data_IF_302543337436
#
_entry.id   IF_302543337436
#
_cell.length_a   1.000
_cell.length_b   1.000
_cell.length_c   1.000
_cell.angle_alpha   90.00
_cell.angle_beta   90.00
_cell.angle_gamma   90.00
#
_symmetry.space_group_name_H-M   'P 1'
#
loop_
_entity.id
_entity.type
_entity.pdbx_description
1 polymer ?
#
# COMPACT_ATOMS: atom_id res chain seq x y z
N UNK A 1 -8.61 -9.76 -3.84
CA UNK A 1 -9.04 -11.25 -3.84
C UNK A 1 -8.08 -11.96 -4.39
N UNK A 2 -7.40 -11.52 -5.72
CA UNK A 2 -6.62 -12.86 -6.16
C UNK A 2 -5.66 -13.19 -5.00
N UNK A 3 -4.72 -11.93 -4.02
CA UNK A 3 -3.93 -11.91 -3.16
C UNK A 3 -4.40 -13.01 -1.97
N UNK A 4 -5.79 -13.23 -1.67
CA UNK A 4 -6.52 -14.08 -0.58
C UNK A 4 -6.18 -15.53 -1.68
N UNK A 5 -6.58 -15.97 -2.58
CA UNK A 5 -7.03 -16.96 -3.13
C UNK A 5 -5.96 -18.13 -3.68
N UNK A 6 -5.25 -16.65 -4.33
CA UNK A 6 -3.55 -17.57 -4.81
C UNK A 6 -2.48 -17.44 -3.97
N UNK A 7 -1.95 -16.49 -3.84
CA UNK A 7 -0.81 -16.00 -3.74
C UNK A 7 -0.67 -15.63 -1.87
N UNK A 8 -1.56 -15.91 -1.28
CA UNK A 8 -1.59 -16.20 0.51
C UNK A 8 -1.01 -17.55 0.23
N UNK A 9 -1.58 -18.69 -0.47
CA UNK A 9 -0.66 -19.98 0.05
C UNK A 9 0.44 -19.77 -0.65
N UNK A 10 0.62 -19.65 -1.47
CA UNK A 10 2.11 -19.51 -2.41
C UNK A 10 3.24 -18.60 -1.82
N UNK A 11 2.64 -17.41 -1.08
CA UNK A 11 3.82 -16.95 0.09
C UNK A 11 3.86 -17.56 1.27
N UNK A 12 3.06 -18.41 2.06
CA UNK A 12 2.94 -19.59 3.15
C UNK A 12 4.08 -20.34 3.05
N UNK A 13 3.57 -21.35 1.54
CA UNK A 13 4.46 -22.21 1.37
C UNK A 13 6.08 -22.01 0.87
N UNK A 14 6.53 -20.96 0.47
CA UNK A 14 7.65 -20.39 0.55
C UNK A 14 8.68 -20.47 1.78
N UNK A 15 8.04 -20.60 3.05
CA UNK A 15 8.59 -20.54 4.09
C UNK A 15 9.56 -19.80 4.63
N UNK A 16 9.35 -18.28 3.84
CA UNK A 16 10.90 -17.27 4.44
C UNK A 16 10.28 -16.42 5.17
N UNK A 17 11.56 -15.59 5.39
CA UNK A 17 11.69 -14.54 6.71
C UNK A 17 10.75 -13.31 5.92
N UNK A 18 10.71 -12.87 5.15
CA UNK A 18 10.81 -11.53 4.45
C UNK A 18 10.76 -11.92 2.84
N UNK A 19 9.71 -11.48 2.40
CA UNK A 19 9.42 -11.49 0.88
C UNK A 19 10.52 -10.93 0.34
N UNK A 20 11.47 -10.00 0.54
CA UNK A 20 12.82 -9.98 -0.22
C UNK A 20 13.66 -11.43 0.05
N UNK A 21 14.02 -12.03 0.29
CA UNK A 21 14.06 -13.40 0.54
C UNK A 21 13.81 -14.01 -0.96
N UNK A 22 12.64 -13.82 -0.91
CA UNK A 22 12.02 -14.83 -2.33
C UNK A 22 13.15 -14.44 -3.48
N UNK A 23 13.77 -13.53 -3.30
CA UNK A 23 14.92 -13.58 -4.48
C UNK A 23 15.85 -14.57 -4.33
N UNK A 24 16.72 -14.86 -3.42
CA UNK A 24 17.04 -16.19 -3.53
C UNK A 24 16.46 -17.46 -3.48
N UNK A 25 15.88 -17.49 -3.43
CA UNK A 25 14.49 -18.51 -2.62
C UNK A 25 13.99 -18.99 -5.14
N UNK A 26 13.95 -18.23 -6.08
CA UNK A 26 13.83 -18.16 -6.74
C UNK A 26 14.62 -18.01 -7.78
N UNK A 27 15.70 -17.17 -7.34
CA UNK A 27 16.75 -17.26 -8.53
C UNK A 27 18.16 -17.47 -7.79
N UNK A 28 19.34 -17.07 -9.19
CA UNK A 28 20.48 -17.89 -8.49
C UNK A 28 21.87 -17.10 -8.65
N UNK A 29 22.84 -16.89 -7.78
CA UNK A 29 23.99 -16.56 -8.09
C UNK A 29 24.04 -15.49 -7.61
N UNK A 30 25.11 -14.10 -8.13
CA UNK A 30 24.93 -13.07 -7.75
C UNK A 30 24.07 -11.85 -7.95
N UNK A 31 23.22 -11.92 -9.17
CA UNK A 31 22.31 -11.01 -9.33
C UNK A 31 21.20 -11.32 -8.65
N UNK A 32 21.09 -12.46 -7.89
CA UNK A 32 20.29 -12.42 -6.77
C UNK A 32 20.69 -12.33 -5.69
N UNK A 33 21.57 -11.61 -5.24
CA UNK A 33 22.29 -11.55 -4.33
C UNK A 33 21.91 -9.84 -3.93
N UNK A 34 22.36 -9.67 -5.17
CA UNK A 34 22.61 -8.37 -5.58
C UNK A 34 20.98 -7.62 -5.79
N UNK A 35 20.14 -8.21 -5.80
CA UNK A 35 18.41 -7.73 -6.08
C UNK A 35 18.32 -8.10 -4.88
N UNK A 36 18.35 -8.91 -4.01
CA UNK A 36 18.27 -8.99 -2.60
C UNK A 36 18.57 -7.95 -1.98
N UNK A 37 20.03 -7.52 -1.81
CA UNK A 37 20.18 -6.46 -1.44
C UNK A 37 20.06 -5.14 -1.42
N UNK A 38 20.05 -4.71 -3.28
CA UNK A 38 18.92 -3.91 -3.66
C UNK A 38 18.23 -3.10 -3.12
N UNK A 39 17.31 -4.39 -3.03
CA UNK A 39 15.66 -4.30 -2.75
C UNK A 39 15.62 -3.92 -1.25
N UNK A 40 16.48 -4.23 -0.48
CA UNK A 40 16.51 -4.26 0.77
C UNK A 40 16.74 -3.37 1.55
N UNK A 41 17.75 -2.32 0.73
CA UNK A 41 18.00 -1.36 1.22
C UNK A 41 16.71 0.21 0.49
N UNK A 42 16.50 -0.22 -0.89
CA UNK A 42 15.13 0.41 -1.35
C UNK A 42 14.20 0.31 -0.77
N UNK A 43 13.90 -0.50 -0.47
CA UNK A 43 12.25 -1.22 0.65
C UNK A 43 12.46 -0.36 1.92
N UNK A 44 14.04 -0.91 2.54
CA UNK A 44 14.09 -0.86 3.72
C UNK A 44 13.96 0.36 4.29
N UNK A 45 14.64 1.36 3.40
CA UNK A 45 15.11 2.86 3.61
C UNK A 45 14.29 4.02 2.45
N UNK A 46 14.45 3.94 1.56
CA UNK A 46 14.23 4.76 0.60
C UNK A 46 12.69 4.59 0.44
N UNK A 47 11.96 4.14 0.17
CA UNK A 47 10.82 3.33 0.13
C UNK A 47 9.91 3.69 1.41
N UNK A 48 10.49 3.51 2.50
CA UNK A 48 10.20 3.34 3.83
C UNK A 48 9.72 4.85 4.16
N UNK A 49 11.04 5.55 3.96
CA UNK A 49 10.84 7.22 4.60
C UNK A 49 10.05 7.61 3.78
N UNK A 50 9.75 7.43 2.69
CA UNK A 50 8.79 8.06 1.91
C UNK A 50 7.21 7.95 2.53
N UNK A 51 6.67 7.20 2.20
CA UNK A 51 5.41 6.32 2.78
C UNK A 51 5.46 7.16 4.55
N UNK A 52 6.34 7.18 5.12
CA UNK A 52 6.60 7.57 6.63
C UNK A 52 6.26 8.77 6.58
N UNK A 53 6.88 10.04 5.55
CA UNK A 53 6.88 10.74 5.27
C UNK A 53 5.70 11.59 4.64
N UNK A 54 5.11 11.14 4.03
CA UNK A 54 3.53 10.74 3.49
C UNK A 54 2.66 10.74 5.30
N UNK A 55 3.18 10.07 5.41
CA UNK A 55 1.72 9.70 6.82
C UNK A 55 2.45 10.85 7.56
N UNK A 56 3.63 11.39 8.04
CA UNK A 56 3.78 12.53 9.21
C UNK A 56 3.18 13.31 8.54
N UNK A 57 2.97 14.11 7.25
CA UNK A 57 2.14 15.09 6.77
C UNK A 57 1.08 14.95 7.06
N UNK A 58 0.22 13.78 6.86
CA UNK A 58 -0.97 14.10 7.39
C UNK A 58 -1.34 14.14 8.81
N UNK A 59 -0.48 13.69 9.43
CA UNK A 59 -0.57 14.22 11.26
C UNK A 59 -0.16 15.66 11.73
N UNK A 60 1.02 15.96 11.07
CA UNK A 60 0.91 17.39 10.33
C UNK A 60 -0.24 18.63 10.18
N UNK A 61 -0.63 18.18 9.42
CA UNK A 61 -1.94 18.89 8.86
C UNK A 61 -3.14 18.23 9.87
N UNK A 62 -3.32 17.58 10.49
CA UNK A 62 -4.11 17.00 11.66
C UNK A 62 -4.22 18.12 12.77
N UNK A 63 -2.84 18.03 13.42
CA UNK A 63 -2.28 18.71 14.73
C UNK A 63 -2.59 20.04 14.64
N UNK A 64 -2.34 20.38 13.35
CA UNK A 64 -2.63 22.27 12.86
C UNK A 64 -3.53 22.81 12.87
N UNK A 65 -4.40 21.87 12.85
CA UNK A 65 -6.32 21.98 11.50
C UNK A 65 -7.10 21.43 13.43
N UNK A 66 -7.19 20.40 13.63
CA UNK A 66 -8.24 19.78 14.41
C UNK A 66 -7.02 20.08 16.13
N UNK A 67 -6.38 19.77 16.24
CA UNK A 67 -5.40 20.14 17.65
C UNK A 67 -4.84 21.70 17.90
N UNK A 68 -4.96 22.50 17.06
CA UNK A 68 -4.39 23.93 17.08
C UNK A 68 -2.83 24.16 17.57
N UNK A 69 -1.97 23.05 17.53
CA UNK A 69 -0.60 22.73 17.91
C UNK A 69 0.54 22.38 16.44
N UNK A 70 1.36 23.23 16.66
CA UNK A 70 2.55 23.33 15.50
C UNK A 70 2.74 21.89 14.89
N UNK A 71 2.91 21.73 13.83
CA UNK A 71 3.01 20.09 13.89
C UNK A 71 4.57 19.42 14.13
N UNK A 72 5.47 19.97 14.36
CA UNK A 72 6.34 19.47 14.84
C UNK A 72 6.40 19.06 16.31
N UNK A 73 5.14 19.68 17.04
CA UNK A 73 4.70 18.97 18.14
C UNK A 73 3.97 17.54 18.13
N UNK A 74 3.08 17.96 17.38
CA UNK A 74 2.62 16.41 16.85
C UNK A 74 3.42 15.63 16.74
N UNK A 75 4.27 15.92 15.44
CA UNK A 75 4.97 14.64 15.38
C UNK A 75 6.22 14.39 16.39
N UNK A 76 7.13 15.34 17.17
CA UNK A 76 7.62 14.86 18.32
C UNK A 76 6.97 13.75 19.04
N UNK A 77 5.61 13.91 19.84
CA UNK A 77 4.82 12.97 20.67
C UNK A 77 4.42 11.62 19.99
N UNK A 78 3.98 11.64 18.79
CA UNK A 78 3.12 10.55 18.37
C UNK A 78 4.42 10.07 17.80
N UNK A 79 5.71 10.25 17.25
CA UNK A 79 6.43 9.39 16.81
C UNK A 79 7.07 8.97 17.86
N UNK A 80 7.48 9.75 19.13
CA UNK A 80 7.87 9.56 20.54
C UNK A 80 7.45 8.02 20.93
N UNK A 81 6.42 7.74 21.26
CA UNK A 81 5.17 7.29 21.95
C UNK A 81 5.27 5.50 20.57
N UNK A 82 5.20 5.87 19.40
CA UNK A 82 5.37 4.79 18.13
C UNK A 82 6.90 4.58 18.66
N UNK A 83 7.87 5.07 18.44
CA UNK A 83 9.20 4.41 18.86
C UNK A 83 9.33 3.70 20.39
N UNK A 84 9.11 4.16 21.39
CA UNK A 84 8.54 3.41 22.21
C UNK A 84 8.37 2.00 22.52
N UNK A 85 6.98 1.67 22.29
CA UNK A 85 6.36 0.65 21.88
C UNK A 85 6.57 -0.16 20.96
N UNK A 86 7.29 0.19 19.79
CA UNK A 86 7.23 -0.80 18.78
C UNK A 86 8.75 -1.21 18.78
N UNK A 87 9.70 -1.02 19.85
CA UNK A 87 11.24 -0.99 20.09
C UNK A 87 10.82 -2.02 20.38
N UNK A 88 9.53 -2.21 21.73
CA UNK A 88 9.58 -2.88 22.59
C UNK A 88 8.77 -4.36 22.28
N UNK A 89 7.76 -4.24 21.22
CA UNK A 89 6.76 -4.80 21.18
C UNK A 89 7.13 -6.28 20.71
N UNK A 90 7.87 -5.97 19.26
CA UNK A 90 7.82 -6.73 18.04
C UNK A 90 6.63 -7.19 16.84
N UNK A 91 6.69 -7.53 15.73
CA UNK A 91 5.73 -7.94 14.94
C UNK A 91 4.54 -8.80 15.75
N UNK A 92 4.78 -9.37 16.95
CA UNK A 92 2.69 -9.53 17.29
C UNK A 92 2.15 -8.31 18.41
N UNK A 93 3.02 -7.97 18.69
CA UNK A 93 2.14 -6.56 19.53
C UNK A 93 2.19 -6.16 18.71
N UNK A 94 2.57 -5.31 17.76
CA UNK A 94 2.29 -4.78 16.21
C UNK A 94 0.64 -5.42 15.75
N UNK A 95 0.75 -6.50 15.28
CA UNK A 95 -0.56 -7.22 15.33
C UNK A 95 -1.67 -7.27 16.30
N UNK A 96 -1.45 -6.77 17.37
CA UNK A 96 -2.56 -7.46 18.19
C UNK A 96 -3.11 -5.50 18.13
N UNK A 97 -2.08 -4.70 18.57
CA UNK A 97 -2.26 -3.42 18.83
C UNK A 97 -3.20 -2.66 17.16
N UNK A 98 -2.66 -3.07 15.94
CA UNK A 98 -3.44 -2.52 14.92
C UNK A 98 -4.66 -3.28 14.83
N UNK A 99 -5.14 -4.41 15.42
CA UNK A 99 -6.46 -4.74 15.09
C UNK A 99 -7.34 -3.95 16.49
N UNK A 100 -6.71 -4.38 17.40
CA UNK A 100 -7.57 -2.81 18.49
C UNK A 100 -7.72 -1.44 17.75
N UNK A 101 -6.40 -0.43 17.28
CA UNK A 101 -6.35 0.19 16.92
C UNK A 101 -7.70 0.48 15.37
N UNK A 102 -7.55 -0.38 15.00
CA UNK A 102 -8.66 -0.60 14.22
C UNK A 102 -9.96 -0.80 14.44
N UNK A 103 -10.42 -1.33 15.56
CA UNK A 103 -11.67 -1.78 15.96
C UNK A 103 -11.67 0.21 16.48
N UNK A 104 -11.11 0.94 17.11
CA UNK A 104 -11.49 2.23 17.52
C UNK A 104 -11.67 3.37 16.40
N UNK A 105 -10.87 3.19 15.60
CA UNK A 105 -10.80 3.21 14.42
C UNK A 105 -12.25 3.35 13.74
N UNK A 106 -12.62 2.30 13.51
CA UNK A 106 -13.94 2.27 13.15
C UNK A 106 -15.47 3.00 14.09
N UNK A 107 -15.46 2.43 15.40
CA UNK A 107 -15.97 3.28 16.05
C UNK A 107 -16.09 4.83 16.22
N UNK A 108 -15.31 5.49 16.32
CA UNK A 108 -14.79 6.54 15.78
C UNK A 108 -15.32 7.22 14.61
N UNK A 109 -15.11 6.87 13.30
CA UNK A 109 -15.48 7.51 12.08
C UNK A 109 -16.89 7.37 12.04
N UNK A 110 -17.44 5.60 12.69
CA UNK A 110 -19.26 5.49 12.20
C UNK A 110 -19.89 6.90 12.85
N UNK A 111 -19.31 7.08 14.61
CA UNK A 111 -19.90 7.77 15.00
C UNK A 111 -19.77 9.16 14.89
N UNK A 112 -18.35 9.76 14.22
CA UNK A 112 -18.37 10.79 13.41
C UNK A 112 -19.02 11.29 12.57
N UNK A 113 -19.70 9.87 11.21
CA UNK A 113 -20.21 10.03 10.25
C UNK A 113 -21.66 9.95 10.63
N UNK A 114 -22.42 9.42 11.82
CA UNK A 114 -23.57 9.76 12.76
C UNK A 114 -24.05 11.22 12.57
N UNK A 115 -22.72 11.92 13.46
CA UNK A 115 -23.07 13.19 14.26
C UNK A 115 -22.95 13.88 12.79
N UNK A 116 -22.10 14.05 12.00
CA UNK A 116 -22.30 14.89 10.70
C UNK A 116 -23.01 14.71 9.91
N UNK A 117 -23.83 13.51 9.57
CA UNK A 117 -25.13 13.68 9.21
C UNK A 117 -26.65 14.13 9.71
N UNK A 118 -26.00 14.35 11.36
CA UNK A 118 -27.23 14.77 12.04
C UNK A 118 -26.86 16.08 12.24
N UNK A 119 -26.07 16.91 10.89
CA UNK A 119 -25.73 18.70 11.47
C UNK A 119 -26.96 19.21 10.39
N UNK A 120 -27.79 20.14 10.51
CA UNK A 120 -28.84 21.20 10.30
C UNK A 120 -28.83 21.38 8.83
N UNK A 121 -27.18 21.86 8.49
CA UNK A 121 -26.97 22.03 7.33
C UNK A 121 -27.08 20.52 6.54
N UNK A 122 -26.71 19.67 6.39
CA UNK A 122 -26.97 18.16 5.58
C UNK A 122 -27.99 17.45 5.98
N UNK A 123 -28.83 17.35 6.89
CA UNK A 123 -30.22 17.44 7.27
C UNK A 123 -30.10 15.48 6.64
N UNK A 124 -29.41 14.68 7.30
CA UNK A 124 -29.64 13.80 6.94
C UNK A 124 -28.92 12.59 5.95
N UNK A 125 -28.40 11.38 5.26
CA UNK A 125 -28.28 10.82 4.28
C UNK A 125 -29.38 11.30 2.96
N UNK A 126 -30.85 10.80 3.23
CA UNK A 126 -31.34 11.45 1.84
C UNK A 126 -30.82 12.77 1.45
N UNK A 127 -31.15 13.76 2.35
CA UNK A 127 -30.56 14.64 2.12
C UNK A 127 -29.10 15.12 1.49
N UNK A 128 -28.03 14.71 1.58
CA UNK A 128 -26.57 14.21 1.30
C UNK A 128 -26.52 13.86 -0.21
N UNK A 129 -27.65 12.77 -0.85
CA UNK A 129 -27.29 11.82 -1.34
C UNK A 129 -28.04 12.54 -3.12
N UNK A 130 -29.07 13.99 -1.95
CA UNK A 130 -30.19 14.02 -3.02
C UNK A 130 -29.47 16.01 -3.62
N UNK A 131 -28.46 16.38 -2.89
CA UNK A 131 -27.86 17.51 -3.05
C UNK A 131 -27.40 17.71 -4.30
N UNK A 132 -27.38 18.84 -4.46
CA UNK A 132 -26.69 19.24 -6.09
C UNK A 132 -25.05 19.03 -6.11
N UNK A 133 -24.32 19.70 -4.77
CA UNK A 133 -23.01 19.45 -5.16
C UNK A 133 -22.50 17.80 -4.97
N UNK A 134 -23.89 16.73 -4.65
CA UNK A 134 -23.16 15.37 -4.14
C UNK A 134 -23.70 14.89 -5.16
N UNK A 135 -25.00 14.73 -5.70
CA UNK A 135 -25.35 14.04 -6.18
C UNK A 135 -24.97 13.51 -7.53
N UNK A 136 -24.25 14.26 -8.72
CA UNK A 136 -23.31 14.12 -9.40
C UNK A 136 -22.02 13.02 -8.99
N UNK A 137 -21.59 12.96 -7.95
CA UNK A 137 -20.22 12.11 -7.65
C UNK A 137 -21.11 11.01 -6.58
N UNK A 138 -22.11 10.81 -7.05
CA UNK A 138 -22.40 9.22 -6.39
C UNK A 138 -22.78 8.05 -7.37
N UNK A 139 -22.12 8.42 -8.78
CA UNK A 139 -21.61 7.47 -9.71
C UNK A 139 -20.44 6.55 -9.28
N UNK A 140 -20.83 5.34 -9.22
CA UNK A 140 -19.94 3.79 -8.49
C UNK A 140 -19.06 4.08 -9.92
N UNK A 141 -19.45 4.18 -11.09
CA UNK A 141 -18.61 4.10 -12.41
C UNK A 141 -18.89 5.27 -12.99
N UNK A 142 -17.51 5.02 -13.56
CA UNK A 142 -16.88 6.40 -14.27
C UNK A 142 -17.78 6.65 -15.46
N UNK A 143 -17.86 7.90 -15.82
CA UNK A 143 -18.44 8.28 -17.05
C UNK A 143 -17.64 8.08 -18.39
N UNK A 144 -18.02 6.37 -18.96
CA UNK A 144 -17.78 6.03 -19.91
C UNK A 144 -17.71 6.74 -21.23
N UNK A 145 -18.48 7.93 -21.87
CA UNK A 145 -18.30 8.65 -22.54
C UNK A 145 -16.91 9.68 -22.12
N UNK A 146 -16.30 9.60 -21.48
CA UNK A 146 -15.17 10.73 -21.08
C UNK A 146 -13.78 9.71 -21.18
N UNK A 147 -12.97 9.55 -21.60
CA UNK A 147 -11.86 8.36 -21.83
C UNK A 147 -10.93 9.09 -20.62
N UNK A 148 -10.70 10.45 -20.52
CA UNK A 148 -10.76 10.90 -19.06
C UNK A 148 -10.77 10.10 -17.51
N UNK A 149 -12.05 10.27 -17.72
CA UNK A 149 -12.86 9.44 -16.71
C UNK A 149 -12.63 7.91 -16.24
N UNK A 150 -12.63 7.16 -17.09
CA UNK A 150 -12.51 5.96 -17.35
C UNK A 150 -11.47 5.63 -17.19
N UNK A 151 -10.34 6.01 -18.59
CA UNK A 151 -9.07 4.85 -18.33
C UNK A 151 -8.21 4.82 -17.22
N UNK A 152 -7.83 6.15 -16.55
CA UNK A 152 -7.36 5.93 -15.08
C UNK A 152 -8.10 5.39 -14.10
N UNK A 153 -8.96 5.12 -14.05
CA UNK A 153 -9.41 4.62 -12.91
C UNK A 153 -10.00 2.92 -12.89
N UNK A 154 -10.09 2.89 -14.04
CA UNK A 154 -10.77 1.44 -14.49
C UNK A 154 -9.30 0.64 -15.35
N UNK A 155 -9.17 1.25 -16.61
CA UNK A 155 -8.09 0.64 -17.53
C UNK A 155 -6.98 0.57 -17.31
N UNK A 156 -6.35 1.53 -16.61
CA UNK A 156 -5.11 1.53 -16.59
C UNK A 156 -4.46 0.36 -15.64
N UNK A 157 -5.07 0.56 -13.94
CA UNK A 157 -4.85 -0.76 -12.52
C UNK A 157 -5.54 -1.95 -13.64
N UNK A 158 -6.60 -1.83 -13.93
CA UNK A 158 -6.69 -3.37 -14.76
C UNK A 158 -6.02 -4.36 -15.91
N UNK A 159 -5.80 -3.29 -16.94
CA UNK A 159 -4.77 -4.21 -17.70
C UNK A 159 -3.62 -3.17 -18.10
N UNK A 160 -2.97 -2.39 -17.24
CA UNK A 160 -1.63 -1.35 -18.13
C UNK A 160 -1.06 -2.03 -16.31
N UNK A 161 -1.20 -1.50 -15.29
CA UNK A 161 -0.75 -1.30 -14.06
C UNK A 161 -0.23 -2.74 -13.58
N UNK A 162 -1.56 -3.62 -13.90
CA UNK A 162 -1.46 -5.22 -12.88
C UNK A 162 -1.53 -4.73 -11.38
N UNK A 163 -2.85 -3.94 -11.11
CA UNK A 163 -2.18 -3.14 -9.36
C UNK A 163 -1.21 -3.34 -9.18
N UNK A 164 -0.03 -2.95 -9.87
CA UNK A 164 0.86 -2.51 -9.19
C UNK A 164 1.20 -1.33 -8.21
N UNK A 165 0.54 -0.27 -8.78
CA UNK A 165 0.69 1.06 -8.40
C UNK A 165 -0.67 1.05 -7.64
N UNK A 166 -1.64 0.49 -7.30
CA UNK A 166 -2.54 0.37 -6.11
C UNK A 166 -2.29 1.03 -4.63
N UNK A 167 -1.21 0.65 -4.44
CA UNK A 167 -0.69 0.78 -2.95
C UNK A 167 0.94 0.95 -2.70
N UNK A 168 1.28 2.27 -2.42
CA UNK A 168 2.26 2.29 -2.21
C UNK A 168 3.47 0.89 -1.38
N UNK A 169 4.16 0.55 -2.59
CA UNK A 169 4.84 -0.68 -1.71
C UNK A 169 4.05 -2.47 -1.88
N UNK A 170 2.55 -2.18 -2.77
CA UNK A 170 2.03 -3.36 -2.91
C UNK A 170 2.61 -3.90 -4.39
N UNK A 171 2.67 -4.95 -4.27
CA UNK A 171 3.22 -5.66 -5.57
C UNK A 171 1.67 -6.82 -5.91
N UNK A 172 1.49 -7.14 -6.92
CA UNK A 172 0.61 -8.37 -7.40
C UNK A 172 0.66 -9.15 -6.66
N UNK A 173 -0.06 -9.25 -5.42
CA UNK A 173 0.28 -10.77 -4.74
C UNK A 173 0.38 -10.69 -3.62
N UNK A 174 0.38 -9.51 -3.02
CA UNK A 174 1.12 -9.18 -1.97
C UNK A 174 2.54 -9.11 -1.61
N UNK A 175 3.28 -7.94 -1.34
CA UNK A 175 4.19 -8.19 -1.17
C UNK A 175 4.53 -7.03 0.53
N UNK A 176 5.64 -6.91 0.92
CA UNK A 176 5.77 -5.73 1.95
C UNK A 176 5.16 -6.44 3.43
N UNK A 177 5.13 -5.52 4.15
CA UNK A 177 4.03 -5.74 5.48
C UNK A 177 2.55 -6.88 5.85
N UNK A 178 1.91 -7.19 3.62
CA UNK A 178 1.01 -7.84 3.88
C UNK A 178 1.45 -9.38 3.60
N UNK A 179 2.70 -9.93 3.05
CA UNK A 179 3.32 -10.92 2.73
C UNK A 179 4.18 -11.59 4.45
N UNK A 180 4.42 -10.55 5.19
CA UNK A 180 4.87 -10.09 6.22
C UNK A 180 3.79 -11.16 7.47
N UNK A 181 2.79 -10.97 7.45
CA UNK A 181 1.12 -11.49 7.98
C UNK A 181 0.89 -12.91 7.40
N UNK A 182 1.17 -13.08 6.54
CA UNK A 182 0.87 -14.81 5.41
C UNK A 182 2.03 -15.21 5.92
N UNK A 183 3.24 -15.11 6.29
CA UNK A 183 4.45 -15.85 6.90
C UNK A 183 4.17 -16.11 8.23
N UNK A 184 3.85 -15.41 9.17
CA UNK A 184 3.45 -15.35 10.26
C UNK A 184 2.14 -16.46 10.51
N UNK A 185 1.43 -16.56 9.88
CA UNK A 185 0.09 -17.32 10.18
C UNK A 185 0.75 -18.95 10.32
N UNK A 186 0.17 -19.52 10.91
CA UNK A 186 -0.26 -20.59 11.18
C UNK A 186 0.20 -21.44 10.13
N UNK A 187 -0.70 -21.65 9.02
CA UNK A 187 -0.75 -22.63 8.17
C UNK A 187 -1.32 -21.96 6.27
N UNK A 188 -1.82 -22.36 5.59
CA UNK A 188 -2.14 -21.95 4.40
C UNK A 188 -3.62 -21.54 4.72
N UNK A 189 -4.63 -22.16 5.60
CA UNK A 189 -5.75 -21.59 5.75
C UNK A 189 -6.08 -20.30 6.46
N UNK A 190 -4.74 -19.89 7.59
CA UNK A 190 -5.16 -19.05 8.22
C UNK A 190 -4.77 -17.92 7.12
N UNK A 191 -3.71 -18.02 6.57
CA UNK A 191 -3.19 -17.26 5.79
C UNK A 191 -3.80 -16.25 5.30
N UNK A 192 -4.87 -17.66 4.47
CA UNK A 192 -6.03 -17.07 3.05
C UNK A 192 -7.21 -16.48 4.28
N UNK A 193 -7.16 -17.12 5.13
CA UNK A 193 -8.85 -16.16 6.07
C UNK A 193 -8.06 -14.81 6.67
N UNK A 194 -7.21 -14.68 7.51
CA UNK A 194 -6.33 -13.62 7.62
C UNK A 194 -6.40 -12.59 6.69
N UNK A 195 -6.18 -12.62 5.27
CA UNK A 195 -5.79 -12.10 3.98
C UNK A 195 -7.45 -11.53 3.61
N UNK A 196 -8.07 -12.63 3.62
CA UNK A 196 -9.62 -12.59 3.39
C UNK A 196 -10.73 -11.50 4.67
N UNK A 197 -10.32 -11.00 5.42
CA UNK A 197 -11.19 -10.51 6.87
C UNK A 197 -9.90 -9.36 6.87
N UNK A 198 -8.65 -8.88 5.87
CA UNK A 198 -8.75 -7.93 5.76
C UNK A 198 -8.98 -7.06 4.40
N UNK A 199 -9.42 -8.19 3.27
CA UNK A 199 -9.97 -7.33 2.52
C UNK A 199 -11.50 -7.14 2.63
N UNK A 200 -12.18 -7.58 3.40
CA UNK A 200 -13.72 -7.32 3.96
C UNK A 200 -13.38 -6.15 4.61
N UNK A 201 -12.35 -6.04 5.89
CA UNK A 201 -13.17 -4.66 6.43
C UNK A 201 -11.72 -3.58 5.80
N UNK A 202 -11.18 -3.67 4.94
CA UNK A 202 -10.19 -2.64 4.50
C UNK A 202 -11.05 -2.05 2.43
N UNK A 203 -12.24 -3.03 2.56
CA UNK A 203 -12.43 -2.48 0.96
C UNK A 203 -13.79 -2.13 1.58
N UNK A 204 -14.54 -2.72 2.04
CA UNK A 204 -16.22 -2.86 1.87
C UNK A 204 -16.57 -2.67 3.30
N UNK A 205 -16.02 -2.65 4.22
CA UNK A 205 -16.47 -1.89 5.66
C UNK A 205 -15.68 -0.28 5.86
N UNK A 206 -14.51 0.06 5.78
CA UNK A 206 -13.96 1.10 6.19
C UNK A 206 -14.13 2.10 5.62
N UNK A 207 -14.11 2.25 4.21
CA UNK A 207 -14.54 2.95 3.12
C UNK A 207 -15.59 4.14 3.92
N UNK A 208 -16.62 3.40 3.64
CA UNK A 208 -17.75 4.25 3.72
C UNK A 208 -18.10 5.54 4.80
N UNK A 209 -17.59 5.28 6.14
CA UNK A 209 -17.86 6.27 7.11
C UNK A 209 -17.13 7.46 6.04
N UNK A 210 -16.10 7.28 5.92
CA UNK A 210 -14.91 8.96 5.47
C UNK A 210 -15.74 9.00 4.18
N UNK A 211 -15.83 8.35 3.36
CA UNK A 211 -16.73 8.72 2.02
C UNK A 211 -17.71 9.64 2.41
N UNK A 212 -18.97 9.24 2.88
CA UNK A 212 -19.92 9.98 3.78
C UNK A 212 -19.37 11.56 4.01
N UNK A 213 -18.56 11.54 4.93
CA UNK A 213 -17.80 12.99 5.23
C UNK A 213 -17.35 13.76 4.65
N UNK A 214 -16.71 13.32 3.64
CA UNK A 214 -15.98 13.91 2.41
C UNK A 214 -17.18 14.33 1.47
N UNK A 215 -18.01 13.53 1.36
CA UNK A 215 -19.08 13.49 0.54
C UNK A 215 -20.02 14.93 1.21
N UNK A 216 -20.18 14.90 2.82
CA UNK A 216 -20.69 16.03 3.34
C UNK A 216 -19.95 17.38 3.21
N UNK A 217 -18.54 17.16 2.78
CA UNK A 217 -17.64 18.57 3.13
C UNK A 217 -18.01 19.18 1.80
N UNK A 218 -19.47 18.52 0.88
CA UNK A 218 -19.23 19.34 -0.71
C UNK A 218 -20.16 20.31 0.03
N UNK A 219 -20.89 20.38 1.17
CA UNK A 219 -22.05 21.39 1.32
C UNK A 219 -21.08 22.10 2.35
N UNK A 220 -20.95 21.79 3.29
CA UNK A 220 -20.18 22.25 4.38
C UNK A 220 -18.92 23.56 3.55
N UNK A 221 -18.30 23.10 3.07
CA UNK A 221 -16.85 23.60 2.46
C UNK A 221 -16.89 23.52 1.03
N UNK A 222 -17.70 23.95 -0.03
CA UNK A 222 -18.04 24.32 -1.31
C UNK A 222 -16.58 24.02 -2.02
N UNK A 223 -15.96 25.18 -1.89
CA UNK A 223 -14.66 25.54 -2.47
C UNK A 223 -13.53 25.85 -1.50
N UNK A 224 -12.36 25.41 -1.53
CA UNK A 224 -11.22 25.47 -0.90
C UNK A 224 -11.23 26.69 -0.48
N UNK A 225 -11.43 28.25 -0.52
CA UNK A 225 -11.63 28.92 0.26
C UNK A 225 -12.20 29.32 1.27
N UNK A 226 -13.54 28.30 1.28
CA UNK A 226 -14.70 28.52 2.27
C UNK A 226 -13.45 27.58 3.83
N UNK A 227 -12.87 26.53 3.34
CA UNK A 227 -11.92 26.03 4.50
C UNK A 227 -10.54 26.71 5.04
N UNK A 228 -10.29 27.92 3.56
CA UNK A 228 -9.22 28.81 4.16
C UNK A 228 -9.60 30.03 5.16
N UNK A 229 -11.18 30.21 4.27
CA UNK A 229 -11.72 31.29 5.63
C UNK A 229 -12.53 31.03 7.11
N UNK A 230 -12.44 29.67 6.71
CA UNK A 230 -12.76 28.83 8.24
C UNK A 230 -10.96 28.72 9.08
N UNK A 231 -10.23 28.61 8.60
CA UNK A 231 -8.89 28.38 9.04
C UNK A 231 -7.86 29.11 8.60
N UNK A 232 -8.16 30.86 8.98
CA UNK A 232 -7.21 31.69 8.57
C UNK A 232 -5.23 31.89 8.80
N UNK A 233 -5.04 30.70 9.96
CA UNK A 233 -3.74 30.90 10.01
C UNK A 233 -2.94 29.88 9.34
N UNK A 234 -4.13 28.74 8.16
CA UNK A 234 -3.66 27.52 8.09
C UNK A 234 -2.39 28.60 6.79
N UNK A 235 -1.54 28.34 6.57
CA UNK A 235 -0.37 28.32 5.46
C UNK A 235 -0.94 27.87 4.11
N UNK A 236 -1.19 29.34 3.29
CA UNK A 236 -1.35 28.61 1.50
C UNK A 236 -1.13 27.51 0.66
N UNK A 237 0.22 27.55 1.01
CA UNK A 237 0.74 26.27 0.59
C UNK A 237 0.45 24.90 0.90
N UNK A 238 0.03 25.30 1.85
CA UNK A 238 -1.00 23.63 2.82
C UNK A 238 -2.06 23.09 2.12
N UNK A 239 -2.98 24.33 1.66
CA UNK A 239 -4.59 24.22 1.28
C UNK A 239 -4.96 23.39 0.42
N UNK A 240 -5.75 22.42 0.37
CA UNK A 240 -5.59 21.45 -0.84
C UNK A 240 -6.47 20.40 -0.45
N UNK A 241 -7.54 19.91 -0.99
CA UNK A 241 -8.91 18.80 -0.87
C UNK A 241 -8.66 18.12 0.09
N UNK A 242 -7.47 17.56 0.54
CA UNK A 242 -6.93 16.54 1.24
C UNK A 242 -7.37 17.26 2.97
N UNK A 243 -7.41 18.50 3.26
CA UNK A 243 -8.07 19.55 4.38
C UNK A 243 -9.16 19.05 4.73
N UNK A 244 -10.42 19.14 3.71
CA UNK A 244 -11.77 18.63 3.82
C UNK A 244 -12.02 17.89 5.00
N UNK A 245 -11.47 16.32 5.23
CA UNK A 245 -11.49 16.00 6.37
C UNK A 245 -11.37 16.45 7.76
N UNK A 246 -9.88 16.96 8.15
CA UNK A 246 -9.64 17.24 9.11
C UNK A 246 -10.86 19.16 9.69
N UNK A 247 -11.12 19.44 8.75
CA UNK A 247 -12.09 20.57 8.60
C UNK A 247 -13.54 19.65 8.98
N UNK A 248 -13.87 18.95 8.74
CA UNK A 248 -15.08 18.47 8.83
C UNK A 248 -15.19 18.11 10.39
N UNK A 249 -13.98 17.62 10.95
CA UNK A 249 -13.82 17.13 12.44
C UNK A 249 -13.78 17.87 13.23
N UNK A 250 -13.59 19.24 12.49
CA UNK A 250 -13.37 20.45 13.91
C UNK A 250 -15.56 20.63 14.25
N UNK A 251 -16.06 19.94 13.89
CA UNK A 251 -17.50 20.18 13.82
C UNK A 251 -18.12 19.71 14.77
N UNK A 252 -17.13 18.64 15.23
CA UNK A 252 -17.97 17.46 16.28
C UNK A 252 -17.87 18.01 17.78
N UNK A 253 -18.71 17.58 18.79
CA UNK A 253 -18.44 17.57 19.70
C UNK A 253 -17.51 17.61 20.45
N UNK A 254 -16.64 18.19 21.87
CA UNK A 254 -15.38 18.01 22.18
C UNK A 254 -14.98 16.40 22.56
N UNK A 255 -16.10 15.75 23.57
CA UNK A 255 -16.13 14.24 23.67
C UNK A 255 -15.80 13.55 22.38
N UNK A 256 -16.46 13.67 21.14
CA UNK A 256 -16.08 12.82 20.24
C UNK A 256 -15.28 13.12 19.15
N UNK A 257 -14.85 14.28 19.19
CA UNK A 257 -13.81 14.73 18.30
C UNK A 257 -12.23 14.11 19.49
N UNK A 258 -12.10 14.23 20.62
CA UNK A 258 -11.49 13.41 21.32
C UNK A 258 -11.14 11.97 20.80
N UNK A 259 -12.64 11.07 20.90
CA UNK A 259 -11.94 10.07 20.21
C UNK A 259 -11.70 9.78 19.16
N UNK A 260 -12.69 10.58 17.99
CA UNK A 260 -11.68 10.68 17.09
C UNK A 260 -10.70 11.04 16.36
N UNK A 261 -10.18 11.96 17.10
CA UNK A 261 -8.63 12.81 17.42
C UNK A 261 -7.57 11.17 18.09
N UNK A 262 -7.66 10.31 19.05
CA UNK A 262 -7.36 9.41 19.13
C UNK A 262 -7.16 8.27 18.68
N UNK A 263 -8.49 7.79 17.96
CA UNK A 263 -8.72 6.89 16.89
C UNK A 263 -7.53 7.15 15.69
N UNK A 264 -7.39 8.37 15.04
CA UNK A 264 -6.71 9.23 13.91
C UNK A 264 -4.42 8.97 14.03
N UNK A 265 -4.61 9.26 15.69
CA UNK A 265 -3.43 9.25 16.44
C UNK A 265 -2.87 7.54 16.21
N UNK A 266 -3.74 6.77 16.80
CA UNK A 266 -3.92 5.33 16.42
C UNK A 266 -3.56 4.88 14.95
N UNK A 267 -4.42 5.39 14.61
CA UNK A 267 -4.17 4.83 13.11
C UNK A 267 -2.49 5.40 12.81
N UNK A 268 -2.27 6.42 13.14
CA UNK A 268 -0.92 7.02 12.33
C UNK A 268 0.05 6.06 13.33
N UNK A 269 -0.12 5.66 14.47
CA UNK A 269 1.16 4.91 15.01
C UNK A 269 1.24 3.44 14.71
N UNK A 270 -0.12 3.30 14.11
CA UNK A 270 -0.21 1.90 13.15
C UNK A 270 0.36 1.44 12.26
N UNK A 271 0.71 2.81 11.34
CA UNK A 271 1.20 2.49 10.10
C UNK A 271 2.65 3.05 10.45
N UNK A 272 2.91 3.86 11.27
CA UNK A 272 4.92 4.09 11.43
C UNK A 272 5.24 2.66 11.73
N UNK A 273 4.64 2.15 12.94
CA UNK A 273 5.02 0.79 13.62
C UNK A 273 5.29 -0.46 12.84
N UNK A 274 4.29 -0.21 11.76
CA UNK A 274 4.51 -1.29 10.23
C UNK A 274 5.52 -1.18 9.93
N UNK A 275 5.86 0.04 9.57
CA UNK A 275 6.62 0.35 8.90
C UNK A 275 8.17 0.23 9.01
N UNK A 276 8.28 1.04 10.85
CA UNK A 276 9.48 0.49 11.10
C UNK A 276 9.60 -0.71 11.41
N UNK A 277 8.68 -2.05 11.72
CA UNK A 277 9.27 -3.09 11.93
C UNK A 277 9.93 -3.87 10.58
N UNK A 278 9.30 -3.36 9.26
CA UNK A 278 9.38 -3.88 8.33
C UNK A 278 10.59 -3.50 7.69
N UNK A 279 11.07 -2.35 7.56
CA UNK A 279 12.28 -1.56 6.94
C UNK A 279 13.21 -2.22 7.91
N UNK A 280 13.37 -2.15 9.34
CA UNK A 280 13.96 -2.96 10.31
C UNK A 280 14.80 -4.24 9.80
N UNK A 281 13.65 -5.34 9.18
CA UNK A 281 13.47 -6.32 9.06
C UNK A 281 14.85 -6.37 7.89
N UNK A 282 14.29 -5.94 6.78
CA UNK A 282 14.67 -5.59 5.27
C UNK A 282 16.23 -5.31 5.71
N UNK A 283 16.13 -4.19 7.10
CA UNK A 283 18.20 -3.84 6.89
C UNK A 283 18.47 -4.51 7.43
N UNK A 284 17.92 -5.22 8.35
CA UNK A 284 18.54 -6.77 9.52
C UNK A 284 19.11 -7.79 8.89
N UNK A 285 17.70 -8.05 8.04
CA UNK A 285 18.15 -9.48 8.18
C UNK A 285 18.43 -9.79 6.24
N UNK A 286 17.98 -9.27 5.38
CA UNK A 286 18.12 -8.88 4.36
C UNK A 286 19.43 -8.28 3.49
N UNK A 287 20.00 -6.98 4.19
CA UNK A 287 20.85 -6.32 3.88
C UNK A 287 22.29 -7.08 5.22
N UNK A 288 21.91 -5.86 6.51
CA UNK A 288 23.31 -6.20 7.59
C UNK A 288 23.78 -7.80 7.64
N UNK A 289 22.54 -8.49 8.49
CA UNK A 289 23.11 -10.01 8.30
C UNK A 289 23.70 -11.00 7.22
N UNK A 290 23.25 -10.60 6.24
CA UNK A 290 23.40 -11.21 4.99
C UNK A 290 24.76 -10.54 4.17
N UNK A 291 25.03 -9.65 4.38
CA UNK A 291 25.92 -9.00 3.44
C UNK A 291 27.30 -8.38 4.27
N UNK A 292 27.24 -7.95 5.86
CA UNK A 292 28.01 -6.94 6.67
C UNK A 292 28.48 -8.26 7.30
N UNK A 293 27.45 -8.35 8.19
CA UNK A 293 28.11 -9.18 9.85
C UNK A 293 27.30 -10.48 9.54
N UNK A 294 27.59 -11.65 8.27
CA UNK A 294 26.62 -13.33 8.68
C UNK A 294 26.62 -13.59 9.82
N UNK A 295 27.76 -13.81 10.62
CA UNK A 295 28.23 -14.28 12.02
C UNK A 295 27.92 -13.43 13.03
N UNK A 296 26.89 -12.54 13.28
CA UNK A 296 27.02 -11.59 14.39
C UNK A 296 25.43 -12.45 15.02
N UNK A 297 25.82 -11.93 16.49
CA UNK A 297 25.43 -12.15 17.82
C UNK A 297 23.75 -11.92 17.69
N UNK A 298 22.42 -12.71 17.33
CA UNK A 298 21.17 -12.30 17.68
C UNK A 298 20.99 -10.93 18.90
N UNK A 299 21.92 -10.50 20.19
CA UNK A 299 22.12 -9.37 20.80
C UNK A 299 22.20 -8.55 19.67
N UNK A 300 23.25 -8.42 18.68
CA UNK A 300 23.88 -7.26 17.93
C UNK A 300 22.47 -7.12 16.58
N UNK A 301 22.11 -8.21 16.39
CA UNK A 301 21.24 -8.18 15.10
C UNK A 301 19.77 -7.07 15.61
N UNK A 302 19.31 -7.11 17.15
CA UNK A 302 18.41 -6.85 17.81
C UNK A 302 18.63 -5.33 18.02
N UNK A 303 20.23 -4.66 18.64
CA UNK A 303 20.59 -3.33 18.63
C UNK A 303 20.83 -2.82 17.31
N UNK A 304 21.22 -3.47 16.11
CA UNK A 304 21.23 -3.00 14.73
C UNK A 304 19.69 -2.82 14.26
N UNK A 305 18.40 -3.56 14.76
CA UNK A 305 17.18 -2.93 14.22
C UNK A 305 16.92 -1.54 14.32
N UNK A 306 16.95 -1.57 16.32
CA UNK A 306 16.72 -0.12 17.24
C UNK A 306 17.53 0.91 16.36
N UNK A 307 18.37 0.53 15.90
CA UNK A 307 19.33 2.09 15.28
C UNK A 307 18.70 1.92 13.96
N UNK A 308 18.51 1.20 12.88
CA UNK A 308 17.96 1.66 12.11
C UNK A 308 16.29 1.93 11.96
N UNK A 309 15.61 1.71 13.16
CA UNK A 309 14.38 1.82 13.57
C UNK A 309 14.48 3.36 13.97
N UNK A 310 15.51 4.12 15.07
CA UNK A 310 15.44 5.56 15.48
C UNK A 310 15.76 6.43 14.09
N UNK A 311 16.85 5.92 12.82
CA UNK A 311 16.94 6.55 11.82
C UNK A 311 16.07 6.89 10.76
N UNK A 312 15.21 5.54 10.56
CA UNK A 312 13.89 5.86 9.57
C UNK A 312 12.82 6.80 9.94
N UNK A 313 12.77 6.75 11.18
CA UNK A 313 11.55 7.30 11.89
C UNK A 313 11.57 9.06 12.22
N UNK A 314 13.49 9.83 12.59
CA UNK A 314 13.68 10.41 12.23
C UNK A 314 13.79 11.55 11.03
N UNK A 315 14.27 10.51 9.75
CA UNK A 315 14.37 10.78 8.69
C UNK A 315 12.91 10.82 8.30
N UNK A 316 11.43 9.83 8.57
CA UNK A 316 10.37 9.81 7.93
C UNK A 316 9.75 11.06 8.52
N UNK A 317 9.65 11.37 9.62
CA UNK A 317 9.15 12.45 10.47
C UNK A 317 9.94 13.54 9.87
N UNK A 318 11.46 13.82 9.49
CA UNK A 318 12.13 15.22 9.12
C UNK A 318 11.60 15.58 7.55
N UNK A 319 11.14 14.23 6.73
CA UNK A 319 10.61 14.61 5.67
C UNK A 319 8.99 15.52 5.53
N UNK A 320 7.86 14.62 6.72
CA UNK A 320 6.79 14.94 6.80
C UNK A 320 6.81 16.61 6.97
N UNK A 321 8.16 17.04 7.21
CA UNK A 321 7.87 18.77 8.04
C UNK A 321 8.09 19.66 6.59
N UNK A 322 8.45 18.85 5.20
CA UNK A 322 9.08 19.84 4.63
C UNK A 322 7.97 18.92 2.88
N UNK A 323 7.03 18.05 3.35
CA UNK A 323 6.22 18.04 2.57
C UNK A 323 4.90 18.98 2.46
N UNK A 324 4.45 19.42 1.28
CA UNK A 324 3.42 20.12 0.89
C UNK A 324 2.03 19.30 0.70
N UNK A 325 2.66 18.42 0.04
CA UNK A 325 1.43 17.23 -0.65
C UNK A 325 1.43 16.33 -0.23
N UNK A 326 0.83 15.36 0.53
CA UNK A 326 0.84 14.03 0.08
C UNK A 326 1.09 12.84 -0.55
N UNK A 327 0.07 13.97 -2.00
CA UNK A 327 -0.24 13.12 -3.09
C UNK A 327 0.93 12.99 -4.14
N UNK A 328 1.74 14.11 -4.35
CA UNK A 328 3.11 14.17 -4.45
C UNK A 328 3.57 13.22 -4.44
N UNK A 329 3.80 12.64 -3.74
CA UNK A 329 4.94 11.73 -3.21
C UNK A 329 4.39 10.75 -3.38
N UNK A 330 2.91 10.16 -2.94
CA UNK A 330 2.51 9.30 -3.77
C UNK A 330 2.29 9.12 -5.19
N UNK A 331 2.11 9.70 -6.23
CA UNK A 331 2.29 9.78 -7.87
C UNK A 331 3.62 9.01 -8.00
N UNK A 332 4.87 9.87 -7.24
CA UNK A 332 6.14 9.54 -7.73
C UNK A 332 6.72 7.87 -7.32
N UNK A 333 5.87 7.67 -6.04
CA UNK A 333 6.02 6.12 -5.67
C UNK A 333 5.01 5.05 -6.69
N UNK A 334 3.72 5.66 -7.09
CA UNK A 334 3.11 4.82 -8.20
C UNK A 334 3.51 4.67 -9.63
N UNK A 335 4.39 5.72 -9.98
CA UNK A 335 4.70 5.54 -11.13
C UNK A 335 5.82 5.10 -11.29
N UNK A 336 6.95 4.68 -10.49
CA UNK A 336 8.20 4.21 -10.42
C UNK A 336 7.62 2.60 -10.19
N UNK A 337 6.38 2.64 -9.54
CA UNK A 337 5.87 0.84 -9.65
C UNK A 337 5.10 0.25 -10.74
N UNK A 338 4.69 1.20 -11.74
CA UNK A 338 3.72 0.79 -12.42
C UNK A 338 4.59 0.30 -13.74
N UNK A 339 5.26 0.10 -14.55
CA UNK A 339 6.12 -0.74 -15.21
C UNK A 339 6.47 -2.25 -14.50
N UNK A 340 6.45 -2.45 -13.44
CA UNK A 340 6.90 -3.59 -12.85
C UNK A 340 5.72 -4.61 -12.11
N UNK A 341 4.72 -4.21 -12.91
CA UNK A 341 3.46 -4.91 -12.12
C UNK A 341 3.44 -6.51 -12.82
N UNK A 342 3.30 -6.09 -14.17
CA UNK A 342 3.40 -7.79 -15.10
C UNK A 342 4.60 -8.69 -14.33
N UNK A 343 5.67 -8.45 -14.05
CA UNK A 343 6.91 -9.14 -13.63
C UNK A 343 6.83 -9.99 -12.32
N UNK A 344 6.23 -8.36 -11.58
CA UNK A 344 5.37 -9.21 -10.28
C UNK A 344 4.52 -10.59 -10.62
N UNK A 345 3.92 -10.75 -11.32
CA UNK A 345 3.33 -11.88 -11.43
C UNK A 345 3.86 -13.13 -11.90
N UNK A 346 4.86 -12.84 -12.89
CA UNK A 346 5.13 -13.99 -13.80
C UNK A 346 6.06 -14.57 -13.65
N UNK A 347 6.95 -13.60 -12.35
CA UNK A 347 8.21 -14.14 -11.61
C UNK A 347 7.54 -15.58 -10.48
N UNK A 348 6.12 -16.05 -10.72
CA UNK A 348 5.96 -16.70 -9.75
C UNK A 348 5.24 -18.15 -11.04
N UNK A 349 4.60 -17.84 -12.09
CA UNK A 349 4.01 -18.36 -12.95
C UNK A 349 4.65 -18.59 -14.08
N UNK A 350 6.00 -18.26 -14.84
CA UNK A 350 6.46 -18.52 -15.61
C UNK A 350 8.23 -18.27 -15.41
N UNK A 351 8.71 -19.47 -15.53
CA UNK A 351 10.55 -20.19 -14.92
C UNK A 351 11.19 -19.21 -15.80
N UNK A 352 11.00 -18.74 -17.12
CA UNK A 352 12.18 -17.79 -17.74
C UNK A 352 12.17 -16.13 -16.88
N UNK A 353 11.28 -15.93 -16.27
CA UNK A 353 11.68 -14.71 -15.02
C UNK A 353 13.06 -15.29 -14.75
N UNK A 354 13.69 -14.39 -14.80
CA UNK A 354 15.47 -13.77 -13.61
C UNK A 354 15.30 -13.08 -13.47
N UNK A 355 16.96 -12.90 -12.04
CA UNK A 355 17.02 -11.70 -11.44
C UNK A 355 17.49 -10.65 -12.47
N UNK A 356 18.30 -10.91 -13.60
CA UNK A 356 18.33 -9.53 -14.55
C UNK A 356 17.62 -8.96 -15.09
N UNK A 357 16.32 -9.80 -15.55
CA UNK A 357 14.86 -9.32 -15.99
C UNK A 357 14.76 -8.18 -14.89
N UNK A 358 14.18 -8.56 -13.79
CA UNK A 358 13.75 -7.90 -12.43
C UNK A 358 14.64 -6.71 -12.12
N UNK A 359 15.87 -6.81 -12.60
CA UNK A 359 16.51 -5.56 -12.35
C UNK A 359 16.58 -4.69 -13.46
N UNK A 360 16.19 -5.16 -14.85
CA UNK A 360 16.08 -4.07 -15.94
C UNK A 360 14.58 -3.83 -15.93
N UNK A 361 13.88 -4.48 -14.84
CA UNK A 361 12.33 -4.09 -15.01
C UNK A 361 12.34 -2.71 -14.09
N UNK A 362 12.73 -2.54 -13.12
CA UNK A 362 13.08 -1.61 -12.02
C UNK A 362 13.77 -0.59 -12.87
N UNK A 363 15.04 -0.73 -13.24
CA UNK A 363 15.93 0.11 -13.85
C UNK A 363 15.00 0.90 -14.93
N UNK A 364 14.47 -0.02 -15.73
CA UNK A 364 13.86 0.60 -16.73
C UNK A 364 12.66 1.61 -16.46
N UNK A 365 12.37 1.16 -15.65
CA UNK A 365 10.82 1.58 -14.87
C UNK A 365 11.32 3.27 -13.89
N UNK A 366 12.09 3.31 -13.89
CA UNK A 366 12.46 4.40 -12.69
C UNK A 366 12.95 5.42 -14.06
N UNK A 367 14.15 4.88 -14.81
CA UNK A 367 14.67 5.74 -16.05
C UNK A 367 13.75 6.76 -16.72
N UNK A 368 12.36 5.35 -17.21
CA UNK A 368 11.09 5.99 -18.18
C UNK A 368 9.94 6.47 -17.73
N UNK A 369 10.11 6.48 -15.91
CA UNK A 369 9.22 7.20 -15.48
C UNK A 369 9.65 8.76 -14.97
N UNK A 370 11.18 8.88 -14.74
CA UNK A 370 11.57 9.95 -14.41
C UNK A 370 11.89 10.75 -15.89
N UNK A 371 11.94 10.35 -17.07
CA UNK A 371 12.01 10.90 -18.68
C UNK A 371 10.48 11.44 -18.45
N UNK A 372 9.52 10.47 -18.68
CA UNK A 372 8.13 11.08 -18.59
C UNK A 372 8.12 11.79 -17.73
N UNK A 373 8.23 11.79 -16.49
CA UNK A 373 7.55 12.97 -15.62
C UNK A 373 8.58 14.66 -15.52
N UNK A 374 9.61 14.26 -16.11
CA UNK A 374 10.52 16.06 -16.73
C UNK A 374 10.14 16.51 -18.29
N UNK A 375 9.99 15.42 -19.11
CA UNK A 375 9.82 16.06 -20.09
C UNK A 375 8.57 16.97 -20.15
N UNK A 376 8.55 18.08 -21.22
CA UNK A 376 7.74 19.10 -21.51
C UNK A 376 6.59 18.34 -22.33
N UNK A 377 7.09 17.06 -22.47
CA UNK A 377 5.59 16.51 -23.61
C UNK A 377 4.43 17.06 -23.34
N UNK A 378 3.45 17.55 -23.36
CA UNK A 378 1.99 18.22 -23.57
C UNK A 378 1.14 16.60 -23.65
N UNK A 379 1.26 15.93 -23.26
CA UNK A 379 0.51 14.23 -22.85
C UNK A 379 -0.55 13.93 -21.78
N UNK A 380 -1.11 13.33 -22.13
CA UNK A 380 -1.99 13.01 -20.44
C UNK A 380 -1.58 12.28 -19.40
N UNK A 381 -1.85 12.38 -18.16
CA UNK A 381 -0.60 11.32 -17.29
C UNK A 381 -0.98 10.11 -17.29
N UNK A 382 -2.49 9.82 -17.69
CA UNK A 382 -2.74 8.22 -18.15
C UNK A 382 -1.65 7.73 -19.38
N UNK A 383 -1.96 8.74 -20.82
CA UNK A 383 -0.96 8.14 -21.80
C UNK A 383 0.70 7.88 -21.10
N UNK A 384 1.14 8.84 -20.56
CA UNK A 384 2.68 8.57 -20.05
C UNK A 384 2.67 7.20 -19.15
N UNK A 385 1.86 6.93 -18.67
CA UNK A 385 1.86 5.60 -17.44
C UNK A 385 1.76 4.63 -18.79
N UNK A 386 0.77 4.41 -19.91
CA UNK A 386 0.22 3.47 -20.93
C UNK A 386 1.57 3.41 -21.28
N UNK A 387 2.52 4.37 -22.07
CA UNK A 387 3.85 4.64 -22.94
C UNK A 387 5.14 4.09 -22.01
N UNK A 388 5.22 4.02 -20.84
CA UNK A 388 6.09 4.29 -19.55
C UNK A 388 5.84 2.16 -19.35
N UNK A 389 4.65 2.15 -19.19
CA UNK A 389 4.73 0.61 -18.81
C UNK A 389 4.57 -0.55 -20.12
N UNK A 390 4.27 0.34 -21.08
CA UNK A 390 5.00 -0.36 -22.64
C UNK A 390 6.32 -0.51 -22.53
N UNK A 391 6.83 0.44 -22.30
CA UNK A 391 8.43 0.57 -22.70
C UNK A 391 9.55 -0.51 -22.14
N UNK A 392 8.72 -0.81 -20.80
CA UNK A 392 9.53 -1.16 -19.56
C UNK A 392 8.88 -2.51 -19.85
N UNK A 393 8.01 -2.84 -20.45
CA UNK A 393 7.50 -4.17 -20.54
C UNK A 393 8.17 -4.98 -21.93
N UNK A 394 8.27 -4.15 -23.34
CA UNK A 394 8.99 -4.21 -24.21
C UNK A 394 10.72 -4.76 -23.44
N UNK A 395 11.20 -3.78 -22.77
CA UNK A 395 12.83 -4.02 -22.14
C UNK A 395 12.66 -5.18 -21.31
N UNK A 396 12.34 -5.46 -20.20
CA UNK A 396 12.42 -6.50 -19.16
C UNK A 396 12.30 -7.76 -19.70
N UNK A 397 10.64 -7.96 -21.36
CA UNK A 397 10.42 -9.07 -21.79
C UNK A 397 11.88 -9.67 -22.75
N UNK A 398 12.49 -8.90 -23.26
CA UNK A 398 13.34 -8.55 -24.51
C UNK A 398 14.78 -8.81 -23.70
N UNK A 399 15.48 -8.74 -22.41
CA UNK A 399 15.97 -9.10 -21.46
C UNK A 399 15.74 -10.47 -20.96
N UNK A 400 14.78 -11.30 -20.97
CA UNK A 400 14.15 -12.00 -20.43
C UNK A 400 14.49 -13.27 -21.38
N UNK A 401 14.99 -13.19 -22.86
CA UNK A 401 15.59 -13.75 -23.96
C UNK A 401 16.84 -14.10 -24.01
N UNK A 402 17.31 -13.11 -23.60
CA UNK A 402 18.77 -12.40 -23.94
C UNK A 402 19.60 -12.93 -22.74
N UNK A 403 19.47 -13.01 -21.47
CA UNK A 403 20.22 -13.32 -20.52
C UNK A 403 20.12 -14.33 -20.21
N UNK A 404 20.96 -15.29 -19.34
CA UNK A 404 20.81 -16.62 -19.30
C UNK A 404 19.73 -16.97 -18.16
N UNK A 405 19.25 -18.38 -18.44
CA UNK A 405 18.41 -18.80 -17.55
C UNK A 405 18.84 -19.19 -16.30
N UNK A 406 17.96 -19.49 -14.75
CA UNK A 406 18.25 -19.84 -14.04
C UNK A 406 18.75 -21.00 -13.74
N UNK A 407 19.71 -21.56 -12.73
CA UNK A 407 20.13 -22.94 -12.95
C UNK A 407 19.33 -23.53 -12.70
N UNK A 408 19.12 -25.01 -13.01
CA UNK A 408 17.83 -25.73 -13.11
C UNK A 408 17.57 -26.35 -11.54
N UNK A 409 18.79 -26.61 -10.68
CA UNK A 409 18.53 -26.68 -9.33
C UNK A 409 17.79 -26.06 -8.59
N UNK A 410 17.82 -24.73 -8.91
CA UNK A 410 16.78 -23.01 -8.55
C UNK A 410 15.90 -23.48 -8.44
N UNK A 411 15.48 -23.75 -10.17
CA UNK A 411 13.93 -23.74 -10.31
C UNK A 411 13.23 -24.76 -10.18
N UNK A 412 13.84 -26.24 -9.95
CA UNK A 412 13.28 -27.29 -9.40
C UNK A 412 12.78 -27.24 -7.65
N UNK A 413 14.10 -26.66 -6.87
CA UNK A 413 13.50 -26.47 -5.58
C UNK A 413 12.75 -25.48 -5.29
N UNK A 414 12.60 -24.39 -6.33
CA UNK A 414 11.41 -23.63 -6.18
C UNK A 414 10.17 -24.38 -6.51
N UNK A 415 9.88 -25.03 -7.68
CA UNK A 415 8.81 -25.58 -7.64
C UNK A 415 8.13 -26.79 -6.58
N UNK A 416 9.02 -27.14 -5.75
CA UNK A 416 9.23 -28.64 -5.01
C UNK A 416 8.63 -28.07 -3.97
N UNK A 417 8.98 -26.93 -3.38
CA UNK A 417 9.05 -25.95 -1.89
C UNK A 417 7.29 -25.48 -2.17
N UNK A 418 7.35 -24.44 -3.44
CA UNK A 418 6.53 -23.43 -3.53
C UNK A 418 5.12 -24.38 -4.33
N UNK A 419 5.23 -25.15 -5.15
CA UNK A 419 4.06 -25.58 -6.35
C UNK A 419 3.01 -25.03 -7.08
N UNK A 420 3.82 -23.59 -7.43
CA UNK A 420 3.27 -22.87 -8.12
C UNK A 420 1.57 -22.72 -9.16
N UNK A 421 2.27 -24.30 -9.58
CA UNK A 421 1.07 -24.82 -10.90
C UNK A 421 1.14 -24.09 -12.04
N UNK A 422 0.69 -24.33 -12.86
CA UNK A 422 0.44 -23.56 -14.20
C UNK A 422 1.22 -24.31 -15.33
N UNK A 423 0.80 -23.57 -16.69
CA UNK A 423 1.69 -24.09 -17.96
C UNK A 423 3.34 -23.76 -18.00
N UNK A 424 3.84 -22.35 -17.16
CA UNK A 424 4.89 -22.30 -16.96
C UNK A 424 5.81 -22.79 -16.51
N UNK A 425 5.45 -23.86 -15.45
CA UNK A 425 6.06 -25.16 -14.96
C UNK A 425 6.47 -26.08 -15.58
N UNK A 426 5.51 -26.46 -16.67
CA UNK A 426 5.38 -27.81 -16.89
C UNK A 426 6.58 -28.33 -17.32
N UNK A 427 7.93 -28.40 -17.40
CA UNK A 427 9.52 -28.75 -17.54
C UNK A 427 9.62 -29.13 -16.29
N UNK A 428 9.28 -28.86 -15.43
CA UNK A 428 10.44 -28.45 -14.12
C UNK A 428 9.20 -29.16 -12.79
N UNK A 429 8.60 -29.53 -13.31
CA UNK A 429 6.98 -30.47 -12.68
C UNK A 429 7.09 -32.16 -12.54
N UNK A 430 7.56 -32.49 -11.23
CA UNK A 430 7.69 -34.04 -11.68
C UNK A 430 6.50 -34.61 -10.99
N UNK A 431 5.43 -34.76 -10.68
CA UNK A 431 4.42 -34.68 -10.45
C UNK A 431 2.66 -34.80 -11.23
N UNK A 432 2.49 -36.20 -11.54
CA UNK A 432 0.83 -35.61 -12.43
C UNK A 432 -0.02 -35.01 -11.48
N UNK A 433 0.10 -35.14 -10.49
CA UNK A 433 -0.65 -34.17 -9.33
C UNK A 433 -0.65 -32.39 -9.26
N UNK A 434 -0.13 -31.83 -10.33
CA UNK A 434 0.01 -30.10 -10.48
C UNK A 434 -2.02 -30.10 -9.96
N UNK A 435 -1.97 -29.26 -8.77
CA UNK A 435 -2.90 -28.29 -8.76
C UNK A 435 -3.51 -27.28 -10.32
N UNK A 436 -3.44 -28.00 -11.33
CA UNK A 436 -4.13 -27.42 -12.18
C UNK A 436 -5.11 -26.60 -12.24
N UNK A 437 -6.11 -27.09 -11.35
CA UNK A 437 -7.20 -26.12 -10.93
C UNK A 437 -7.41 -24.97 -10.13
N UNK A 438 -5.75 -24.91 -9.66
CA UNK A 438 -5.73 -24.08 -8.23
C UNK A 438 -5.87 -22.39 -8.83
N UNK A 439 -4.86 -21.84 -9.71
CA UNK A 439 -5.32 -20.43 -10.36
C UNK A 439 -6.01 -19.87 -10.96
N UNK A 440 -6.65 -21.70 -11.85
CA UNK A 440 -7.85 -20.80 -12.45
C UNK A 440 -9.56 -20.65 -11.55
N UNK A 441 -9.50 -21.41 -10.33
CA UNK A 441 -10.10 -21.53 -9.13
C UNK A 441 -9.95 -20.01 -8.46
N UNK A 442 -8.84 -20.09 -8.04
CA UNK A 442 -9.01 -18.80 -7.91
C UNK A 442 -9.16 -17.62 -8.33
N UNK A 443 -8.73 -17.23 -9.62
CA UNK A 443 -9.51 -16.53 -10.18
C UNK A 443 -10.87 -16.48 -10.50
N UNK A 444 -11.70 -17.70 -10.26
CA UNK A 444 -13.38 -17.45 -10.01
C UNK A 444 -13.85 -16.97 -8.52
N UNK A 445 -12.81 -17.14 -7.82
CA UNK A 445 -13.62 -16.75 -6.50
C UNK A 445 -12.76 -15.61 -6.29
N UNK A 446 -11.74 -14.48 -6.48
CA UNK A 446 -11.31 -13.54 -7.32
C UNK A 446 -12.74 -12.71 -7.46
N UNK A 447 -13.27 -12.85 -9.05
CA UNK A 447 -14.56 -12.28 -9.48
C UNK A 447 -15.86 -12.63 -8.68
N UNK A 448 -15.95 -13.63 -8.21
CA UNK A 448 -17.12 -13.32 -7.13
C UNK A 448 -16.70 -12.67 -6.01
N UNK A 449 -15.49 -12.61 -5.21
CA UNK A 449 -15.60 -11.38 -4.38
C UNK A 449 -15.77 -10.24 -4.41
N UNK A 450 -15.02 -9.51 -5.65
CA UNK A 450 -15.24 -8.66 -6.53
C UNK A 450 -16.15 -8.32 -6.43
N UNK A 451 -17.61 -9.02 -7.43
CA UNK A 451 -18.63 -8.82 -7.65
C UNK A 451 -19.47 -8.74 -6.14
N UNK A 452 -19.31 -9.56 -4.88
CA UNK A 452 -20.38 -9.29 -3.88
C UNK A 452 -19.48 -8.05 -2.57
N UNK A 453 -18.07 -7.36 -2.97
CA UNK A 453 -18.00 -6.29 -2.71
C UNK A 453 -18.49 -5.54 -3.22
N UNK A 454 -18.38 -5.03 -4.40
CA UNK A 454 -19.00 -3.80 -5.66
C UNK A 454 -20.76 -3.94 -5.27
N UNK A 455 -21.11 -4.94 -5.07
CA UNK A 455 -22.51 -5.31 -4.75
C UNK A 455 -22.80 -4.73 -3.96
N UNK A 456 -22.66 -4.49 -2.51
CA UNK A 456 -22.20 -4.14 -1.36
C UNK A 456 -22.32 -2.95 -1.47
N UNK A 457 -21.32 -2.41 -1.55
CA UNK A 457 -21.82 -0.87 -2.22
C UNK A 457 -22.03 -0.45 -2.45
N UNK A 458 -22.80 -1.21 -3.55
CA UNK A 458 -23.90 -0.88 -4.75
C UNK A 458 -25.60 -0.87 -3.26
N UNK A 459 -25.53 -1.38 -2.93
CA UNK A 459 -26.76 -1.64 -2.15
C UNK A 459 -26.80 -0.94 -0.64
N UNK A 460 -25.46 -0.05 -0.52
CA UNK A 460 -25.04 0.84 0.56
C UNK A 460 -25.66 2.24 -0.27
N UNK A 461 -24.81 2.30 -0.80
CA UNK A 461 -25.05 3.74 -2.06
C UNK A 461 -26.64 4.22 -2.53
N UNK A 462 -27.75 3.03 -2.05
CA UNK A 462 -28.94 3.22 -3.07
C UNK A 462 -29.85 3.18 -1.81
N UNK A 463 -29.50 2.79 -0.68
CA UNK A 463 -30.31 2.90 1.08
C UNK A 463 -30.37 4.24 1.29
#
# INVERSE_FOLDING_TARGET
MLTVFVYAKLWKRSDILTDIEFYELRYSGKAAAFLRGFRALYLGLVFNVLVMGAVSLAAVKFGEIVLGVPGWITLCVACSITLIYSALGGLKAVIITDFIQFIFAMVGSIWATIHILSLPEIGGLANLVSHENVVGKLSLFPDFSNPDAWIPVLFIPLAVQWWASYYPGSEPGGGGYIAQRMFSAKDETHAMGATFLFNIAHYAIRPWPWILIALSSLIIFPELSDIQNAFPDLPADKLGHDIAYPAMLTLLPSGLLGIVSASLIAAFMSTMSTQLNLGASYLVNDFYYRFIRPDCSKKELVNVARIFTVVTIILGAGLGLTLKSAGQAFNLLLMIGAGTGLIYILRWFWWRINAYTEVTAMASSLLVALYLNFSELDITSWVKIIIGVSLTTIIWVLTSFITPQEDEETLRNFVDKVNPGGPGWKSYTSSSESESWFVPKGIFLMALGCTAVYGFLLCVGHL
#
